data_IF_496401884341
#
_entry.id   IF_496401884341
#
_cell.length_a   1.000
_cell.length_b   1.000
_cell.length_c   1.000
_cell.angle_alpha   90.00
_cell.angle_beta   90.00
_cell.angle_gamma   90.00
#
_symmetry.space_group_name_H-M   'P 1'
#
loop_
_entity.id
_entity.type
_entity.pdbx_description
1 polymer ?
#
# COMPACT_ATOMS: atom_id res chain seq x y z
N UNK A 1 1.23 -22.81 -21.80
CA UNK A 1 0.75 -21.61 -21.83
C UNK A 1 -0.51 -21.74 -23.05
N UNK A 2 -1.59 -21.51 -22.77
CA UNK A 2 -2.68 -21.93 -24.47
C UNK A 2 -3.59 -20.26 -23.91
N UNK A 3 -3.58 -19.89 -23.03
CA UNK A 3 -5.10 -18.80 -22.85
C UNK A 3 -4.41 -17.65 -22.53
N UNK A 4 -2.80 -17.03 -21.81
CA UNK A 4 -2.55 -16.41 -20.80
C UNK A 4 -3.46 -16.17 -20.01
N UNK A 5 -3.77 -17.13 -19.11
CA UNK A 5 -4.31 -17.26 -17.79
C UNK A 5 -3.57 -18.08 -17.06
N UNK A 6 -3.31 -17.32 -15.72
CA UNK A 6 -2.33 -18.37 -15.02
C UNK A 6 -3.15 -19.38 -13.60
N UNK A 7 -1.77 -20.23 -13.73
CA UNK A 7 -2.44 -20.96 -12.27
C UNK A 7 -3.53 -20.35 -11.21
N UNK A 8 -3.11 -18.89 -10.66
CA UNK A 8 -3.97 -18.41 -9.77
C UNK A 8 -5.40 -17.95 -10.31
N UNK A 9 -5.32 -17.68 -11.82
CA UNK A 9 -6.64 -17.25 -12.46
C UNK A 9 -7.35 -18.57 -12.23
N UNK A 10 -7.25 -19.55 -12.71
CA UNK A 10 -7.80 -20.90 -12.80
C UNK A 10 -8.24 -21.10 -11.32
N UNK A 11 -7.47 -21.48 -10.41
CA UNK A 11 -8.24 -21.45 -8.85
C UNK A 11 -8.98 -20.41 -8.76
N UNK A 12 -8.79 -19.13 -8.52
CA UNK A 12 -9.45 -18.03 -8.27
C UNK A 12 -10.95 -18.32 -9.30
N UNK A 13 -11.04 -18.44 -9.91
CA UNK A 13 -12.29 -18.81 -11.37
C UNK A 13 -13.02 -19.69 -10.59
N UNK A 14 -12.26 -21.11 -9.92
CA UNK A 14 -13.36 -22.06 -9.75
C UNK A 14 -13.76 -21.41 -8.21
N UNK A 15 -13.24 -20.72 -7.57
CA UNK A 15 -13.66 -20.43 -6.14
C UNK A 15 -14.62 -19.49 -6.33
N UNK A 16 -14.76 -18.73 -7.20
CA UNK A 16 -15.61 -17.88 -7.72
C UNK A 16 -16.75 -18.03 -8.03
N UNK A 17 -16.83 -19.24 -8.93
CA UNK A 17 -17.98 -20.60 -9.30
C UNK A 17 -18.70 -20.94 -8.23
N UNK A 18 -17.09 -21.43 -7.44
CA UNK A 18 -18.15 -22.59 -6.40
C UNK A 18 -18.99 -21.14 -5.47
N UNK A 19 -18.77 -20.29 -4.86
CA UNK A 19 -19.13 -18.91 -4.40
C UNK A 19 -20.79 -18.66 -4.83
N UNK A 20 -20.43 -18.57 -6.80
CA UNK A 20 -21.62 -18.15 -7.07
C UNK A 20 -23.02 -19.33 -7.05
N UNK A 21 -21.99 -20.78 -6.99
CA UNK A 21 -23.24 -21.88 -7.23
C UNK A 21 -23.86 -21.83 -5.85
N UNK A 22 -23.13 -21.53 -4.48
CA UNK A 22 -23.39 -21.88 -3.65
C UNK A 22 -24.27 -20.71 -3.16
N UNK A 23 -24.10 -19.34 -3.46
CA UNK A 23 -25.29 -17.97 -3.64
C UNK A 23 -26.74 -18.33 -4.06
N UNK A 24 -26.50 -18.98 -5.44
CA UNK A 24 -27.67 -19.41 -6.43
C UNK A 24 -28.62 -20.18 -4.97
N UNK A 25 -27.96 -21.13 -5.15
CA UNK A 25 -28.47 -22.43 -3.96
C UNK A 25 -29.21 -21.86 -2.82
N UNK A 26 -28.49 -21.02 -2.00
CA UNK A 26 -28.30 -20.40 -0.72
C UNK A 26 -29.81 -19.38 -0.95
N UNK A 27 -29.81 -18.36 -1.85
CA UNK A 27 -30.66 -17.38 -2.12
C UNK A 27 -29.95 -16.18 -1.01
N UNK A 28 -30.29 -14.96 -1.67
CA UNK A 28 -29.87 -13.52 -0.94
C UNK A 28 -29.78 -13.73 0.60
N UNK A 29 -31.32 -13.91 1.26
CA UNK A 29 -31.57 -13.59 2.53
C UNK A 29 -30.38 -14.74 3.66
N UNK A 30 -30.27 -15.57 2.73
CA UNK A 30 -29.26 -17.14 3.60
C UNK A 30 -27.80 -16.30 3.20
N UNK A 31 -27.64 -16.13 1.82
CA UNK A 31 -26.25 -15.34 1.76
C UNK A 31 -25.86 -14.52 2.95
N UNK A 32 -26.57 -13.48 2.41
CA UNK A 32 -26.29 -12.12 2.99
C UNK A 32 -26.19 -12.39 5.35
N UNK A 33 -27.60 -13.10 5.66
CA UNK A 33 -27.25 -13.90 7.04
C UNK A 33 -25.83 -14.38 7.16
N UNK A 34 -25.03 -15.58 6.12
CA UNK A 34 -23.87 -16.26 6.37
C UNK A 34 -22.72 -14.76 6.21
N UNK A 35 -22.98 -13.98 5.95
CA UNK A 35 -21.58 -12.76 5.35
C UNK A 35 -21.86 -11.82 6.88
N UNK A 36 -22.92 -11.86 7.08
CA UNK A 36 -22.80 -10.79 8.58
C UNK A 36 -22.52 -11.81 9.65
N UNK A 37 -22.71 -13.09 9.41
CA UNK A 37 -22.03 -13.65 10.82
C UNK A 37 -20.88 -14.25 10.45
N UNK A 38 -20.48 -14.50 9.30
CA UNK A 38 -18.73 -14.03 9.27
C UNK A 38 -18.00 -13.17 10.12
N UNK A 39 -18.92 -11.76 9.63
CA UNK A 39 -18.08 -10.86 9.79
C UNK A 39 -17.82 -10.53 11.46
N UNK A 40 -19.42 -10.76 11.88
CA UNK A 40 -19.51 -10.89 13.38
C UNK A 40 -18.27 -12.53 14.52
N UNK A 41 -18.29 -12.95 13.21
CA UNK A 41 -17.48 -14.34 13.72
C UNK A 41 -15.69 -13.16 14.04
N UNK A 42 -15.30 -12.65 12.57
CA UNK A 42 -13.87 -12.10 12.79
C UNK A 42 -13.90 -11.01 13.74
N UNK A 43 -15.03 -10.39 14.44
CA UNK A 43 -14.87 -9.29 14.81
C UNK A 43 -15.07 -10.19 16.36
N UNK A 44 -15.44 -10.89 16.51
CA UNK A 44 -15.34 -12.14 17.61
C UNK A 44 -13.84 -12.39 18.28
N UNK A 45 -13.19 -12.74 16.84
CA UNK A 45 -12.04 -14.08 16.74
C UNK A 45 -11.00 -12.52 17.08
N UNK A 46 -11.20 -11.05 16.72
CA UNK A 46 -10.45 -9.83 17.02
C UNK A 46 -10.37 -9.85 18.62
N UNK A 47 -11.46 -9.99 19.45
CA UNK A 47 -11.95 -10.00 20.78
C UNK A 47 -10.91 -11.34 21.64
N UNK A 48 -11.14 -12.56 21.24
CA UNK A 48 -10.45 -13.60 21.46
C UNK A 48 -9.06 -13.74 21.19
N UNK A 49 -7.99 -13.28 19.97
CA UNK A 49 -6.76 -12.88 20.73
C UNK A 49 -6.00 -13.11 21.38
N UNK A 50 -6.55 -11.54 22.45
CA UNK A 50 -6.05 -11.74 23.93
C UNK A 50 -6.32 -12.91 25.19
N UNK A 51 -7.36 -13.34 25.19
CA UNK A 51 -7.82 -14.51 25.52
C UNK A 51 -6.91 -15.81 25.08
N UNK A 52 -6.65 -16.25 24.37
CA UNK A 52 -6.08 -17.46 23.33
C UNK A 52 -4.84 -17.04 23.41
N UNK A 53 -3.93 -15.89 23.62
CA UNK A 53 -2.63 -16.10 23.98
C UNK A 53 -2.42 -15.87 25.25
N UNK A 54 -3.14 -15.98 26.35
CA UNK A 54 -3.07 -16.12 27.22
C UNK A 54 -2.87 -17.32 27.94
N UNK A 55 -3.75 -18.28 27.19
CA UNK A 55 -3.25 -19.31 27.80
C UNK A 55 -2.30 -20.52 26.74
N UNK A 56 -2.10 -20.13 25.50
CA UNK A 56 -0.98 -20.44 24.90
C UNK A 56 0.45 -19.87 25.40
N UNK A 57 1.09 -20.26 26.20
CA UNK A 57 2.22 -20.22 26.68
C UNK A 57 3.98 -20.23 25.81
N UNK A 58 3.51 -21.70 25.11
CA UNK A 58 4.15 -21.55 24.20
C UNK A 58 4.35 -21.02 22.89
N UNK A 59 5.54 -20.18 22.47
CA UNK A 59 5.61 -19.46 21.46
C UNK A 59 5.79 -20.02 20.07
N UNK A 60 5.73 -21.39 19.82
CA UNK A 60 5.33 -21.89 18.33
C UNK A 60 3.93 -22.15 18.19
N UNK A 61 3.31 -22.67 19.16
CA UNK A 61 1.75 -23.07 18.97
C UNK A 61 0.31 -21.85 19.26
N UNK A 62 1.35 -20.75 19.37
CA UNK A 62 0.17 -19.67 19.67
C UNK A 62 0.20 -18.77 18.60
N UNK A 63 0.38 -18.62 17.34
CA UNK A 63 0.12 -18.37 16.20
C UNK A 63 -0.73 -19.19 15.62
N UNK A 64 -0.32 -20.67 15.69
CA UNK A 64 -1.43 -21.90 15.05
C UNK A 64 -2.50 -21.36 15.76
N UNK A 65 -2.60 -21.23 17.18
CA UNK A 65 -4.09 -21.50 17.86
C UNK A 65 -4.94 -19.79 17.66
N UNK A 66 -4.07 -19.03 17.41
CA UNK A 66 -4.87 -17.52 17.06
C UNK A 66 -5.65 -17.79 15.42
N UNK A 67 -4.58 -18.68 14.85
CA UNK A 67 -5.26 -18.76 13.41
C UNK A 67 -7.10 -19.77 13.49
N UNK A 68 -6.33 -20.67 14.06
CA UNK A 68 -7.48 -21.50 14.34
C UNK A 68 -8.61 -21.32 15.17
N UNK A 69 -8.27 -20.33 16.40
CA UNK A 69 -9.25 -19.99 16.59
C UNK A 69 -10.10 -18.85 16.07
N UNK A 70 -9.43 -18.05 15.12
CA UNK A 70 -10.45 -17.15 14.14
C UNK A 70 -10.98 -17.34 13.13
N UNK A 71 -10.19 -18.55 12.66
CA UNK A 71 -10.99 -19.77 11.63
C UNK A 71 -12.06 -20.15 11.74
N UNK A 72 -12.34 -20.92 13.38
CA UNK A 72 -13.35 -21.25 13.70
C UNK A 72 -14.61 -20.55 14.13
N UNK A 73 -14.07 -19.21 14.99
CA UNK A 73 -14.81 -18.59 14.97
C UNK A 73 -16.00 -17.59 13.98
N UNK A 74 -15.36 -17.22 12.79
CA UNK A 74 -15.39 -16.95 11.47
C UNK A 74 -16.45 -18.49 10.56
N UNK A 75 -16.19 -19.74 10.73
CA UNK A 75 -17.09 -20.56 10.40
C UNK A 75 -17.92 -20.52 11.57
N UNK A 76 -18.41 -20.29 12.51
CA UNK A 76 -19.09 -20.47 13.22
C UNK A 76 -20.57 -19.48 13.19
N UNK A 77 -19.94 -18.18 12.93
CA UNK A 77 -20.20 -17.12 12.62
C UNK A 77 -21.20 -17.16 11.45
N UNK A 78 -20.72 -17.59 10.21
CA UNK A 78 -21.37 -17.96 9.33
C UNK A 78 -22.25 -18.89 9.06
N UNK A 79 -21.80 -19.89 9.68
CA UNK A 79 -22.96 -21.24 10.15
C UNK A 79 -24.37 -20.70 10.88
N UNK A 80 -24.20 -19.93 12.02
CA UNK A 80 -25.32 -19.21 12.84
C UNK A 80 -26.31 -18.45 11.67
N UNK A 81 -24.98 -17.24 10.85
CA UNK A 81 -25.94 -16.14 10.15
C UNK A 81 -26.69 -16.75 9.44
N UNK A 82 -26.35 -17.77 8.22
CA UNK A 82 -26.90 -18.78 7.42
C UNK A 82 -28.00 -19.44 7.88
N UNK A 83 -28.29 -19.99 9.01
CA UNK A 83 -28.97 -20.87 9.87
C UNK A 83 -30.01 -19.29 10.40
N UNK A 84 -29.91 -18.54 10.73
CA UNK A 84 -30.74 -17.87 10.61
C UNK A 84 -31.39 -17.25 10.07
N UNK A 85 -30.81 -16.57 8.40
CA UNK A 85 -31.08 -16.65 7.36
C UNK A 85 -32.18 -17.45 6.66
N UNK A 86 -32.04 -19.29 7.17
CA UNK A 86 -32.84 -20.00 6.36
C UNK A 86 -34.31 -19.76 7.04
N UNK A 87 -34.23 -19.52 8.50
CA UNK A 87 -35.37 -19.17 9.16
C UNK A 87 -36.23 -17.69 8.80
N UNK A 88 -35.74 -16.92 8.59
CA UNK A 88 -36.12 -15.60 7.95
C UNK A 88 -36.85 -16.05 6.69
N UNK A 89 -35.68 -17.01 5.64
CA UNK A 89 -36.54 -16.90 4.37
C UNK A 89 -37.87 -17.64 4.21
N UNK A 90 -38.12 -18.16 5.42
CA UNK A 90 -39.18 -19.44 5.65
C UNK A 90 -40.26 -18.78 5.62
N UNK A 91 -40.00 -17.48 6.36
CA UNK A 91 -41.50 -16.29 6.13
C UNK A 91 -41.65 -15.80 4.76
N UNK A 92 -40.87 -15.41 4.22
CA UNK A 92 -41.55 -15.32 2.56
C UNK A 92 -41.58 -16.25 1.43
N UNK A 93 -43.00 -15.74 1.09
CA UNK A 93 -43.65 -16.52 0.78
C UNK A 93 -44.43 -15.84 -0.88
N UNK A 94 -43.55 -15.65 -1.57
CA UNK A 94 -43.80 -15.47 -3.45
C UNK A 94 -43.10 -15.92 -4.20
N UNK A 95 -43.94 -16.52 -5.21
CA UNK A 95 -43.24 -17.48 -6.09
C UNK A 95 -42.28 -16.61 -7.13
N UNK A 96 -42.82 -15.25 -7.57
CA UNK A 96 -41.86 -14.22 -8.24
C UNK A 96 -40.22 -13.81 -7.36
N UNK A 97 -40.30 -14.02 -6.22
CA UNK A 97 -39.48 -13.94 -5.49
C UNK A 97 -38.48 -14.81 -5.57
N UNK A 98 -38.41 -15.78 -6.03
CA UNK A 98 -37.79 -17.11 -5.71
C UNK A 98 -36.29 -16.87 -6.79
N UNK A 99 -36.06 -16.81 -8.09
CA UNK A 99 -35.60 -16.72 -9.36
C UNK A 99 -34.38 -15.29 -8.77
N UNK A 100 -35.19 -14.29 -8.36
CA UNK A 100 -34.71 -12.69 -8.11
C UNK A 100 -33.37 -13.14 -6.63
N UNK A 101 -34.61 -13.89 -5.58
CA UNK A 101 -33.66 -14.16 -4.48
C UNK A 101 -32.20 -15.28 -4.88
N UNK A 102 -31.99 -16.22 -5.98
CA UNK A 102 -31.00 -17.02 -6.15
C UNK A 102 -30.05 -15.73 -6.73
N UNK A 103 -30.68 -15.31 -8.06
CA UNK A 103 -29.90 -14.23 -8.79
C UNK A 103 -29.47 -13.21 -7.54
N UNK A 104 -29.86 -12.55 -6.72
CA UNK A 104 -29.36 -11.64 -5.71
C UNK A 104 -28.22 -12.08 -5.17
N UNK A 105 -28.69 -13.63 -4.60
CA UNK A 105 -27.73 -14.31 -3.64
C UNK A 105 -26.43 -14.75 -3.90
N UNK A 106 -26.61 -15.56 -5.25
CA UNK A 106 -25.27 -15.20 -6.28
C UNK A 106 -24.63 -14.55 -6.25
N UNK A 107 -25.36 -13.20 -6.62
CA UNK A 107 -24.36 -11.73 -7.12
C UNK A 107 -23.88 -11.51 -5.95
N UNK A 108 -24.69 -11.37 -4.92
CA UNK A 108 -23.66 -11.16 -3.38
C UNK A 108 -22.77 -11.91 -2.76
N UNK A 109 -22.76 -13.22 -2.94
CA UNK A 109 -21.66 -13.95 -3.00
C UNK A 109 -20.63 -13.87 -3.99
N UNK A 110 -20.60 -13.90 -5.22
CA UNK A 110 -19.73 -13.53 -5.58
C UNK A 110 -19.37 -11.79 -5.89
N UNK A 111 -19.31 -11.37 -5.17
CA UNK A 111 -19.38 -9.95 -4.46
C UNK A 111 -18.26 -9.83 -3.46
N UNK A 112 -18.68 -10.41 -2.36
CA UNK A 112 -18.15 -10.80 -1.39
C UNK A 112 -16.82 -11.49 -1.29
N UNK A 113 -17.58 -12.76 -2.28
CA UNK A 113 -15.68 -13.42 -2.34
C UNK A 113 -14.74 -12.70 -3.24
N UNK A 114 -15.07 -11.89 -4.03
CA UNK A 114 -14.09 -10.54 -5.04
C UNK A 114 -13.68 -9.65 -3.59
N UNK A 115 -14.11 -9.14 -3.20
CA UNK A 115 -13.80 -8.56 -2.01
C UNK A 115 -12.77 -9.12 -1.26
N UNK A 116 -13.03 -10.16 -0.40
CA UNK A 116 -12.17 -11.11 0.11
C UNK A 116 -10.87 -11.56 -0.43
N UNK A 117 -11.11 -12.01 -1.87
CA UNK A 117 -10.02 -12.27 -2.67
C UNK A 117 -8.94 -10.43 -2.98
N UNK A 118 -9.35 -9.83 -2.92
CA UNK A 118 -9.09 -8.63 -3.47
C UNK A 118 -8.27 -7.71 -2.03
N UNK A 119 -9.15 -7.90 -0.37
CA UNK A 119 -7.75 -7.65 0.45
C UNK A 119 -7.24 -8.67 0.57
N UNK A 120 -7.17 -9.60 0.40
CA UNK A 120 -6.08 -10.84 0.49
C UNK A 120 -4.98 -10.79 -0.16
N UNK A 121 -5.21 -10.65 -1.64
CA UNK A 121 -4.19 -10.53 -2.28
C UNK A 121 -3.59 -8.90 -2.28
N UNK A 122 -4.28 -7.54 -1.87
CA UNK A 122 -3.45 -6.69 -1.00
C UNK A 122 -2.69 -6.88 0.03
N UNK A 123 -3.26 -7.79 0.97
CA UNK A 123 -2.64 -8.18 2.44
C UNK A 123 -1.14 -9.22 1.54
N UNK A 124 -1.43 -9.56 0.85
CA UNK A 124 0.50 -10.51 0.15
C UNK A 124 1.22 -9.86 -0.86
N UNK A 125 0.60 -9.17 -1.37
CA UNK A 125 1.36 -8.27 -2.47
C UNK A 125 2.43 -6.79 -1.53
N UNK A 126 1.31 -6.39 -0.82
CA UNK A 126 2.39 -5.70 0.66
C UNK A 126 3.44 -6.32 1.16
N UNK A 127 3.94 -7.72 1.28
CA UNK A 127 4.72 -8.38 1.75
C UNK A 127 5.69 -8.38 1.25
N UNK A 128 6.00 -7.80 -0.07
CA UNK A 128 6.84 -7.67 -1.25
C UNK A 128 8.05 -9.27 -1.85
N UNK A 129 6.91 -10.23 -1.09
CA UNK A 129 7.93 -11.84 -1.54
C UNK A 129 7.84 -11.76 -3.02
N UNK A 130 8.87 -11.49 -3.50
CA UNK A 130 8.80 -11.22 -5.37
C UNK A 130 8.28 -12.45 -5.99
N UNK A 131 8.13 -13.43 -5.74
CA UNK A 131 7.08 -14.83 -6.47
C UNK A 131 6.06 -14.54 -6.13
N UNK A 132 5.37 -14.48 -5.16
CA UNK A 132 3.80 -14.48 -4.42
C UNK A 132 3.50 -12.74 -5.34
N UNK A 133 4.30 -11.40 -5.45
CA UNK A 133 3.40 -10.52 -5.76
C UNK A 133 3.92 -10.43 -7.76
N UNK A 134 4.35 -11.25 -7.78
CA UNK A 134 4.68 -11.13 -9.57
C UNK A 134 3.31 -11.93 -10.07
N UNK A 135 2.93 -12.97 -9.32
CA UNK A 135 2.10 -13.84 -9.53
C UNK A 135 0.49 -13.26 -9.25
N UNK A 136 0.45 -12.50 -8.46
CA UNK A 136 -0.42 -11.97 -7.69
C UNK A 136 -0.78 -10.43 -8.95
N UNK A 137 0.06 -10.09 -9.48
CA UNK A 137 0.22 -8.32 -9.99
C UNK A 137 0.26 -9.23 -11.48
N UNK A 138 0.18 -10.82 -12.32
CA UNK A 138 0.05 -10.86 -13.71
C UNK A 138 -1.56 -11.90 -13.05
N UNK A 139 -2.16 -11.99 -12.27
CA UNK A 139 -3.20 -12.75 -12.10
C UNK A 139 -4.44 -11.80 -12.32
N UNK A 140 -5.18 -12.22 -13.81
CA UNK A 140 -6.12 -10.80 -14.63
C UNK A 140 -7.44 -10.98 -14.16
N UNK A 141 -7.82 -11.89 -12.95
CA UNK A 141 -9.24 -12.26 -11.74
C UNK A 141 -8.27 -10.85 -11.04
N UNK A 142 -7.39 -11.04 -10.53
CA UNK A 142 -6.98 -10.48 -9.64
C UNK A 142 -7.32 -8.90 -9.93
N UNK A 143 -6.55 -8.40 -11.10
CA UNK A 143 -6.66 -6.94 -11.68
C UNK A 143 -7.91 -6.79 -12.44
N UNK A 144 -9.07 -7.60 -12.79
CA UNK A 144 -10.39 -7.25 -12.39
C UNK A 144 -11.39 -7.06 -11.35
N UNK A 145 -11.00 -7.80 -10.51
CA UNK A 145 -11.45 -7.68 -9.34
C UNK A 145 -11.18 -6.03 -8.55
N UNK A 146 -9.76 -5.88 -8.69
CA UNK A 146 -8.95 -4.67 -8.19
C UNK A 146 -9.58 -3.31 -9.32
N UNK A 147 -9.76 -3.20 -9.98
CA UNK A 147 -10.10 -2.14 -11.28
C UNK A 147 -12.07 -2.22 -11.10
N UNK A 148 -12.45 -2.89 -10.55
CA UNK A 148 -13.73 -2.91 -10.45
C UNK A 148 -14.09 -2.35 -8.66
N UNK A 149 -12.58 -2.43 -7.97
CA UNK A 149 -13.26 -2.03 -6.52
C UNK A 149 -12.93 -0.59 -6.52
N UNK A 150 -13.75 0.28 -6.37
CA UNK A 150 -13.27 1.67 -5.81
C UNK A 150 -12.67 2.26 -4.73
N UNK A 151 -11.74 2.89 -5.40
CA UNK A 151 -10.63 3.61 -4.61
C UNK A 151 -10.89 4.02 -2.92
N UNK A 152 -12.29 4.94 -2.47
CA UNK A 152 -12.25 5.16 -1.38
C UNK A 152 -12.54 3.46 -0.57
N UNK A 153 -12.91 2.31 -1.22
CA UNK A 153 -12.79 1.24 -0.58
C UNK A 153 -11.47 0.21 -0.53
N UNK A 154 -10.59 0.75 -1.12
CA UNK A 154 -9.43 0.41 -1.19
C UNK A 154 -8.47 0.99 -0.10
N UNK A 155 -8.55 2.44 0.17
CA UNK A 155 -8.08 3.05 1.13
C UNK A 155 -8.42 3.11 1.97
N UNK A 156 -9.81 2.64 2.83
CA UNK A 156 -10.53 2.38 3.87
C UNK A 156 -9.75 0.90 4.03
N UNK A 157 -9.34 -0.04 3.65
CA UNK A 157 -8.37 -1.01 3.89
C UNK A 157 -7.02 -1.24 4.44
N UNK A 158 -6.69 -0.30 2.95
CA UNK A 158 -5.81 0.17 3.54
C UNK A 158 -4.87 1.20 5.07
N UNK A 159 -6.06 1.70 5.64
CA UNK A 159 -6.21 2.71 6.65
C UNK A 159 -6.44 1.50 7.65
N UNK A 160 -6.91 0.32 7.80
CA UNK A 160 -7.18 -0.34 8.14
C UNK A 160 -6.12 -1.60 8.48
N UNK A 161 -5.39 -1.56 7.61
CA UNK A 161 -4.47 -2.45 7.87
C UNK A 161 -3.00 -1.59 8.44
N UNK A 162 -3.05 -0.16 8.37
CA UNK A 162 -2.28 0.34 9.00
C UNK A 162 -2.14 0.91 10.07
N UNK A 163 -3.56 1.30 10.90
CA UNK A 163 -4.08 1.19 12.21
C UNK A 163 -2.93 -0.06 12.91
N UNK A 164 -2.80 -1.44 12.29
CA UNK A 164 -2.44 -2.99 13.17
C UNK A 164 -0.58 -2.62 12.74
N UNK A 165 -0.41 -2.12 11.89
CA UNK A 165 0.75 -2.26 11.79
C UNK A 165 1.70 -0.87 12.16
N UNK A 166 1.04 0.19 12.47
CA UNK A 166 1.53 1.49 13.12
C UNK A 166 2.60 2.82 12.05
N UNK A 167 2.37 3.67 12.32
CA UNK A 167 3.22 4.56 11.80
C UNK A 167 4.41 4.63 11.90
N UNK A 168 5.11 3.88 10.49
CA UNK A 168 6.14 3.38 9.81
C UNK A 168 7.09 4.78 9.26
N UNK A 169 6.75 6.08 9.23
CA UNK A 169 7.62 7.16 8.99
C UNK A 169 8.57 7.88 9.81
N UNK A 170 9.66 8.09 9.41
CA UNK A 170 10.38 9.67 10.00
C UNK A 170 9.80 10.26 10.49
N UNK A 171 9.66 11.02 11.64
CA UNK A 171 9.22 12.38 12.57
C UNK A 171 10.30 12.71 12.75
N UNK A 172 10.26 14.15 12.29
CA UNK A 172 10.93 15.87 13.07
C UNK A 172 10.49 15.77 13.89
N UNK A 173 11.63 16.54 15.08
CA UNK A 173 11.24 17.39 15.92
C UNK A 173 11.21 18.36 15.41
N UNK A 174 10.36 19.79 16.06
CA UNK A 174 10.59 20.64 15.17
C UNK A 174 11.12 21.01 16.28
N UNK A 175 12.60 21.84 15.17
CA UNK A 175 13.21 22.97 15.97
C UNK A 175 13.40 24.48 16.09
N UNK A 176 12.18 25.00 14.66
CA UNK A 176 11.98 26.17 14.35
C UNK A 176 10.26 26.99 13.99
N UNK A 177 10.39 27.39 15.34
CA UNK A 177 8.67 28.48 15.62
C UNK A 177 7.48 27.95 15.32
N UNK A 178 6.53 28.86 15.96
CA UNK A 178 5.02 27.90 15.25
C UNK A 178 4.69 27.97 13.86
N UNK A 179 5.04 26.37 13.49
CA UNK A 179 3.96 26.16 11.93
C UNK A 179 2.83 26.22 11.86
N UNK A 180 2.21 27.09 11.22
CA UNK A 180 0.67 27.30 11.14
C UNK A 180 0.56 26.54 9.73
N UNK A 181 -0.13 25.42 9.07
CA UNK A 181 -0.18 24.87 7.74
C UNK A 181 -1.28 26.03 7.17
N UNK A 182 -0.21 26.48 5.63
CA UNK A 182 -0.87 27.29 4.89
C UNK A 182 -2.24 26.76 4.29
N UNK A 183 -3.38 27.21 3.96
CA UNK A 183 -4.48 26.68 3.12
C UNK A 183 -4.02 25.97 1.72
N UNK A 184 -4.38 24.40 1.57
CA UNK A 184 -3.55 23.40 0.16
C UNK A 184 -5.10 23.10 -0.39
N UNK A 185 -4.93 23.61 -1.52
CA UNK A 185 -6.08 23.45 -2.52
C UNK A 185 -7.02 21.79 -2.42
N UNK A 186 -8.17 22.10 -2.63
CA UNK A 186 -8.88 20.93 -2.52
C UNK A 186 -8.37 19.69 -3.18
N UNK A 187 -7.98 19.93 -4.92
CA UNK A 187 -7.70 18.92 -5.21
C UNK A 187 -6.86 19.83 -6.22
N UNK A 188 -5.72 18.84 -6.82
CA UNK A 188 -4.79 19.17 -7.93
C UNK A 188 -4.93 17.85 -9.21
N UNK A 189 -5.39 18.22 -9.89
CA UNK A 189 -5.44 17.30 -11.38
C UNK A 189 -5.42 18.31 -12.81
N UNK A 190 -4.19 18.12 -13.35
CA UNK A 190 -3.44 18.13 -14.22
C UNK A 190 -3.16 16.91 -15.06
N UNK A 191 -3.43 16.89 -16.37
CA UNK A 191 -3.14 16.33 -17.70
C UNK A 191 -1.62 15.37 -17.14
N UNK A 192 -0.86 16.50 -16.74
CA UNK A 192 0.82 16.41 -17.16
C UNK A 192 0.72 15.24 -15.29
N UNK A 193 0.22 15.59 -14.22
CA UNK A 193 -0.05 14.94 -13.15
C UNK A 193 -0.45 13.51 -13.32
N UNK A 194 -1.41 13.25 -13.95
CA UNK A 194 -1.87 12.08 -14.77
C UNK A 194 -1.17 10.87 -15.91
N UNK A 195 -0.42 11.91 -16.09
CA UNK A 195 0.90 11.28 -16.99
C UNK A 195 2.11 10.69 -16.07
N UNK A 196 2.48 11.84 -15.48
CA UNK A 196 3.29 11.19 -14.27
C UNK A 196 2.74 9.82 -13.22
N UNK A 197 1.80 9.52 -13.36
CA UNK A 197 1.65 8.45 -12.67
C UNK A 197 2.22 7.04 -13.28
N UNK A 198 2.14 7.17 -14.43
CA UNK A 198 2.78 5.75 -15.20
C UNK A 198 4.17 5.80 -14.62
N UNK A 199 5.07 6.55 -13.82
CA UNK A 199 6.40 6.93 -13.59
C UNK A 199 6.63 6.76 -12.44
N UNK A 200 5.63 6.62 -11.59
CA UNK A 200 5.54 6.86 -9.98
C UNK A 200 4.89 5.05 -9.38
N UNK A 201 6.25 4.78 -8.79
CA UNK A 201 5.59 3.03 -8.42
C UNK A 201 5.66 2.86 -7.09
N UNK A 202 4.96 1.52 -6.73
CA UNK A 202 4.82 1.30 -5.55
C UNK A 202 6.31 0.19 -5.09
N UNK A 203 6.65 0.60 -3.93
CA UNK A 203 7.92 -0.50 -3.46
C UNK A 203 7.90 -1.06 -2.22
N UNK A 204 7.60 -2.27 -2.28
CA UNK A 204 7.51 -3.18 -1.39
C UNK A 204 8.60 -4.13 -0.56
N UNK A 205 9.05 -5.18 0.30
CA UNK A 205 9.75 -5.44 0.47
C UNK A 205 9.77 -5.89 1.87
N UNK A 206 10.29 -7.42 2.03
CA UNK A 206 10.68 -8.31 3.51
C UNK A 206 11.90 -8.13 3.76
N UNK A 207 12.48 -7.12 4.93
CA UNK A 207 13.78 -7.27 5.45
C UNK A 207 13.94 -8.31 6.96
N UNK A 208 14.28 -9.54 6.07
CA UNK A 208 13.88 -11.20 7.00
C UNK A 208 14.79 -10.85 7.82
N UNK A 209 16.03 -9.89 8.17
CA UNK A 209 16.70 -9.72 9.46
C UNK A 209 16.08 -9.65 10.39
N UNK A 210 14.75 -8.80 10.47
CA UNK A 210 14.25 -8.64 11.25
C UNK A 210 12.67 -9.00 11.59
N UNK A 211 11.93 -9.71 10.42
CA UNK A 211 10.81 -9.97 10.09
C UNK A 211 10.19 -8.96 9.82
N UNK A 212 10.62 -8.13 8.76
CA UNK A 212 10.07 -6.89 9.09
C UNK A 212 9.45 -6.66 7.33
N UNK A 213 8.16 -5.94 7.06
CA UNK A 213 7.91 -5.45 5.55
C UNK A 213 8.13 -3.83 5.98
N UNK A 214 8.79 -3.30 4.31
CA UNK A 214 8.68 -2.22 3.64
C UNK A 214 7.74 -1.77 3.43
N UNK A 215 7.38 -0.66 3.24
CA UNK A 215 6.66 0.06 2.09
C UNK A 215 5.88 1.15 1.91
N UNK A 216 6.96 2.00 1.02
CA UNK A 216 6.97 3.35 0.05
C UNK A 216 6.11 3.08 -1.39
N UNK A 217 7.20 4.36 -1.81
CA UNK A 217 7.01 5.15 -2.80
C UNK A 217 8.49 5.42 -3.79
N UNK A 218 8.71 4.98 -4.88
CA UNK A 218 9.33 5.90 -5.57
C UNK A 218 8.60 6.18 -7.25
N UNK A 219 9.70 6.63 -7.86
CA UNK A 219 9.97 7.35 -9.28
C UNK A 219 10.83 6.88 -10.01
N UNK A 220 10.88 6.94 -11.19
CA UNK A 220 11.69 6.80 -12.53
C UNK A 220 12.74 7.98 -12.22
N UNK A 221 13.83 8.03 -12.30
CA UNK A 221 14.33 9.17 -12.91
C UNK A 221 15.42 8.56 -13.80
N UNK A 222 15.54 7.49 -14.82
CA UNK A 222 16.23 6.65 -15.84
C UNK A 222 15.49 5.89 -15.75
N UNK A 223 15.91 4.91 -17.56
CA UNK A 223 15.29 3.83 -17.96
C UNK A 223 15.58 2.59 -16.99
N UNK A 224 15.11 2.42 -16.26
CA UNK A 224 14.98 1.23 -15.46
C UNK A 224 15.74 1.50 -14.18
N UNK A 225 16.06 2.95 -13.51
CA UNK A 225 15.80 3.78 -12.30
C UNK A 225 14.95 4.09 -11.76
N UNK A 226 14.75 3.86 -10.65
CA UNK A 226 13.69 4.01 -9.42
C UNK A 226 14.82 4.90 -8.27
N UNK A 227 14.58 6.09 -8.35
CA UNK A 227 14.64 6.78 -6.56
C UNK A 227 13.51 6.65 -5.43
N UNK A 228 13.95 6.31 -4.29
CA UNK A 228 13.22 6.55 -3.13
C UNK A 228 14.05 6.87 -2.09
N UNK A 229 13.56 6.66 -1.01
CA UNK A 229 14.53 6.71 0.00
C UNK A 229 15.11 5.67 0.92
N UNK A 230 16.31 5.71 1.04
CA UNK A 230 16.76 4.37 2.01
C UNK A 230 15.89 3.80 2.93
N UNK A 231 15.17 4.18 3.71
CA UNK A 231 14.44 3.67 4.95
C UNK A 231 13.35 2.44 4.07
N UNK A 232 13.15 3.07 2.75
CA UNK A 232 12.07 2.56 2.02
C UNK A 232 12.69 0.75 2.03
N UNK A 233 13.89 0.94 1.55
CA UNK A 233 14.81 -0.40 1.25
C UNK A 233 15.63 -1.28 2.29
N UNK A 234 15.84 -0.58 3.23
CA UNK A 234 16.81 -0.87 4.57
C UNK A 234 16.45 -2.31 5.22
N UNK A 235 17.65 -2.77 4.84
CA UNK A 235 17.40 -3.92 5.18
C UNK A 235 17.07 -5.15 4.01
N UNK A 236 16.44 -4.55 2.87
CA UNK A 236 15.32 -5.50 1.88
C UNK A 236 16.32 -5.93 0.86
N UNK A 237 17.01 -6.69 0.52
CA UNK A 237 17.70 -7.54 -0.59
C UNK A 237 17.41 -7.50 -1.83
N UNK A 238 15.74 -7.87 -2.07
CA UNK A 238 14.85 -7.77 -3.08
C UNK A 238 13.74 -6.89 -3.65
N UNK A 239 13.80 -5.95 -3.30
CA UNK A 239 12.87 -5.22 -3.48
C UNK A 239 11.64 -5.20 -4.70
N UNK A 240 10.14 -5.03 -4.48
CA UNK A 240 9.13 -5.47 -5.47
C UNK A 240 8.87 -3.93 -5.71
N UNK A 241 8.54 -3.98 -7.34
CA UNK A 241 8.38 -2.45 -7.57
C UNK A 241 7.27 -2.74 -8.44
N UNK A 242 6.28 -2.31 -8.33
CA UNK A 242 4.74 -1.89 -8.86
C UNK A 242 4.94 -0.88 -9.45
N UNK A 243 4.20 -0.83 -10.63
CA UNK A 243 3.49 0.35 -11.69
C UNK A 243 2.11 -0.02 -11.78
N UNK A 244 0.93 1.16 -11.25
CA UNK A 244 -0.03 1.13 -11.71
C UNK A 244 -0.55 0.71 -13.06
N UNK A 245 -0.78 -0.73 -13.02
CA UNK A 245 -1.73 -1.40 -14.38
C UNK A 245 -0.17 -1.88 -15.00
N UNK A 246 0.76 -1.44 -14.86
CA UNK A 246 2.26 -1.98 -15.05
C UNK A 246 2.66 -3.94 -14.71
N UNK A 247 2.28 -4.43 -13.48
CA UNK A 247 2.66 -5.67 -12.88
C UNK A 247 3.42 -4.91 -11.66
N UNK A 248 4.20 -5.99 -11.53
CA UNK A 248 5.34 -6.06 -10.51
C UNK A 248 6.39 -6.67 -11.29
N UNK A 249 7.86 -6.75 -10.15
CA UNK A 249 9.08 -6.67 -11.28
C UNK A 249 10.10 -6.63 -9.83
N UNK A 250 10.83 -7.34 -9.58
CA UNK A 250 11.68 -7.63 -8.26
C UNK A 250 13.16 -6.77 -9.26
N UNK A 251 13.39 -5.88 -8.16
CA UNK A 251 14.51 -5.07 -8.40
C UNK A 251 15.90 -5.08 -7.75
N UNK A 252 17.17 -4.41 -7.56
CA UNK A 252 18.01 -4.38 -7.04
C UNK A 252 18.39 -3.10 -6.51
N UNK A 253 18.81 -3.18 -4.96
CA UNK A 253 19.43 -1.36 -4.30
C UNK A 253 20.80 -1.67 -5.44
N UNK A 254 20.85 -0.78 -6.18
CA UNK A 254 22.26 0.10 -6.46
C UNK A 254 22.87 1.34 -5.73
N UNK A 255 21.97 2.13 -5.54
CA UNK A 255 22.60 2.97 -4.68
C UNK A 255 22.02 3.14 -2.97
N UNK A 256 22.75 2.95 -1.87
CA UNK A 256 21.96 3.53 -1.12
C UNK A 256 22.56 4.35 -0.23
N UNK A 257 22.15 5.48 0.03
CA UNK A 257 23.15 6.69 1.36
C UNK A 257 21.73 6.51 2.57
N UNK A 258 22.02 6.20 4.01
CA UNK A 258 21.73 5.64 4.98
C UNK A 258 21.76 7.37 5.25
N UNK A 259 22.59 8.15 4.85
CA UNK A 259 23.01 9.17 5.44
C UNK A 259 22.06 10.34 5.23
N UNK A 260 21.83 10.53 3.82
CA UNK A 260 20.72 11.43 2.73
C UNK A 260 19.33 10.92 2.75
N UNK A 261 19.19 9.76 3.36
CA UNK A 261 17.84 8.92 3.27
C UNK A 261 17.69 8.56 1.51
N UNK A 262 18.10 8.35 0.67
CA UNK A 262 18.56 7.85 -0.56
C UNK A 262 18.50 6.80 -1.21
N UNK A 263 17.90 6.40 -2.34
CA UNK A 263 18.26 4.49 -2.32
C UNK A 263 17.96 5.00 -4.22
N UNK A 264 18.76 4.09 -4.47
CA UNK A 264 18.55 3.75 -6.38
C UNK A 264 17.90 2.30 -6.43
N UNK A 265 16.91 2.08 -7.24
CA UNK A 265 16.06 0.49 -6.96
C UNK A 265 16.58 0.38 -8.85
N UNK A 266 17.66 -0.01 -9.25
CA UNK A 266 17.87 -0.82 -10.89
C UNK A 266 16.31 -1.85 -10.90
N UNK A 267 15.65 -2.00 -11.82
CA UNK A 267 14.73 -3.21 -12.06
C UNK A 267 14.86 -3.27 -13.91
N UNK A 268 15.30 -4.47 -14.28
CA UNK A 268 15.41 -5.19 -15.19
C UNK A 268 13.86 -5.04 -16.03
N UNK A 269 14.01 -4.75 -16.86
CA UNK A 269 12.41 -4.38 -18.25
C UNK A 269 11.48 -3.42 -17.76
N UNK A 270 11.72 -2.83 -16.70
CA UNK A 270 10.84 -1.95 -16.64
C UNK A 270 10.18 -1.12 -17.60
N UNK A 271 9.04 -1.14 -17.97
CA UNK A 271 8.65 -0.10 -18.42
C UNK A 271 7.57 1.17 -18.07
N UNK A 272 8.23 2.42 -17.77
CA UNK A 272 7.54 3.36 -17.17
C UNK A 272 8.52 4.48 -17.76
N UNK A 273 7.94 5.58 -17.88
CA UNK A 273 8.80 6.60 -18.78
C UNK A 273 9.88 7.48 -17.30
N UNK A 274 10.10 8.20 -17.90
CA UNK A 274 11.49 8.94 -17.08
C UNK A 274 10.66 10.01 -16.83
N UNK A 275 10.78 10.62 -15.11
CA UNK A 275 10.01 12.46 -15.12
C UNK A 275 11.43 13.13 -14.95
N UNK A 276 10.77 14.27 -16.06
CA UNK A 276 11.47 15.42 -15.69
C UNK A 276 11.97 15.54 -14.53
N UNK A 277 12.98 16.09 -14.24
CA UNK A 277 13.33 17.03 -13.21
C UNK A 277 13.68 18.11 -13.22
N UNK A 278 12.93 19.37 -12.12
CA UNK A 278 13.55 20.54 -12.24
C UNK A 278 14.16 21.35 -11.20
N UNK A 279 14.30 23.15 -11.33
CA UNK A 279 14.97 23.34 -9.77
C UNK A 279 14.06 23.35 -8.72
N UNK A 280 14.99 24.33 -7.74
CA UNK A 280 14.09 24.29 -6.39
C UNK A 280 12.59 25.47 -7.01
N UNK A 281 11.83 24.52 -6.03
CA UNK A 281 10.43 25.52 -5.79
C UNK A 281 10.39 26.72 -5.12
N UNK A 282 9.91 27.73 -5.19
CA UNK A 282 9.94 28.74 -4.12
C UNK A 282 9.15 28.28 -2.95
N UNK A 283 9.18 29.26 -1.50
CA UNK A 283 8.17 29.07 -0.73
C UNK A 283 6.64 29.98 -1.55
N UNK A 284 5.33 29.29 -1.40
CA UNK A 284 4.19 29.17 -1.32
C UNK A 284 3.73 28.70 -3.21
N UNK A 285 4.40 28.09 -3.48
CA UNK A 285 4.50 27.44 -4.13
C UNK A 285 3.64 26.22 -4.31
N UNK A 286 2.17 26.06 -5.35
CA UNK A 286 1.66 24.96 -5.27
C UNK A 286 2.08 23.95 -5.97
N UNK A 287 1.92 22.71 -5.54
CA UNK A 287 3.20 20.98 -5.85
C UNK A 287 2.10 20.10 -5.44
N UNK A 288 2.22 19.27 -5.85
CA UNK A 288 1.56 17.76 -5.60
C UNK A 288 2.33 16.46 -4.89
N UNK A 289 2.25 15.87 -4.30
CA UNK A 289 3.07 14.88 -3.66
C UNK A 289 2.38 13.37 -4.63
N UNK A 290 2.97 12.55 -5.15
CA UNK A 290 2.38 11.57 -5.15
C UNK A 290 3.11 10.03 -5.10
N UNK A 291 2.29 9.25 -4.79
CA UNK A 291 2.27 7.99 -4.11
C UNK A 291 1.27 6.35 -3.49
N UNK A 292 1.54 6.02 -2.88
CA UNK A 292 1.13 4.41 -2.14
C UNK A 292 1.12 5.06 -0.78
N UNK A 293 0.07 5.78 -0.48
CA UNK A 293 -0.15 5.90 0.91
C UNK A 293 -0.80 4.97 1.66
N UNK A 294 -0.20 4.48 3.05
CA UNK A 294 -0.87 3.08 4.06
C UNK A 294 0.08 1.77 2.56
N UNK A 295 0.50 1.59 2.28
CA UNK A 295 0.76 0.67 0.69
C UNK A 295 -0.62 0.87 0.07
N UNK A 296 -1.50 1.61 0.01
CA UNK A 296 -2.80 1.37 -0.72
C UNK A 296 -2.64 1.73 -2.05
N UNK A 297 -3.71 2.12 -2.92
CA UNK A 297 -3.61 2.65 -4.32
C UNK A 297 -2.96 4.03 -4.23
N UNK A 298 -2.65 4.00 -5.75
CA UNK A 298 -2.05 5.67 -5.70
C UNK A 298 -2.99 6.53 -5.73
N UNK A 299 -2.26 7.50 -5.07
CA UNK A 299 -3.08 8.94 -5.12
C UNK A 299 -1.81 10.10 -5.12
N UNK A 300 -2.28 10.99 -5.56
CA UNK A 300 -1.86 12.47 -6.31
C UNK A 300 -2.61 13.90 -4.91
N UNK A 301 -2.19 14.04 -4.17
CA UNK A 301 -2.61 14.89 -3.42
C UNK A 301 -1.32 16.15 -3.36
N UNK A 302 -2.72 17.05 -3.10
CA UNK A 302 -1.99 18.69 -3.16
C UNK A 302 -1.30 18.78 -1.89
N UNK A 303 0.04 19.95 -2.19
CA UNK A 303 1.18 20.40 -0.66
C UNK A 303 1.30 21.86 -1.36
N UNK A 304 1.60 22.59 -0.50
CA UNK A 304 1.99 23.84 -0.56
C UNK A 304 3.84 24.13 0.15
N UNK A 305 4.40 24.34 -0.69
CA UNK A 305 5.85 24.50 -0.20
C UNK A 305 6.18 25.72 0.33
N UNK A 306 6.03 25.86 1.82
CA UNK A 306 5.60 27.15 2.97
C UNK A 306 7.64 27.61 3.14
N UNK A 307 8.10 26.63 3.04
CA UNK A 307 9.64 27.19 2.70
C UNK A 307 10.51 26.33 2.60
N UNK A 308 12.37 26.47 2.26
CA UNK A 308 13.17 25.51 2.24
C UNK A 308 14.24 25.82 3.34
N UNK A 309 14.38 24.81 4.62
CA UNK A 309 15.37 24.86 5.91
C UNK A 309 16.59 23.85 5.85
N UNK A 310 17.45 24.12 6.56
CA UNK A 310 18.34 23.19 6.72
C UNK A 310 18.25 22.44 7.95
N UNK A 311 17.34 20.91 7.77
CA UNK A 311 16.75 20.01 9.31
C UNK A 311 18.21 19.34 9.56
N UNK A 312 18.78 19.57 10.63
CA UNK A 312 19.33 18.67 11.26
C UNK A 312 19.00 16.91 11.77
N UNK A 313 18.57 16.30 10.95
CA UNK A 313 18.02 15.21 10.97
C UNK A 313 18.83 13.99 11.24
N UNK A 314 18.37 12.82 12.17
CA UNK A 314 19.47 11.53 12.36
C UNK A 314 19.36 10.95 10.95
N UNK A 315 20.07 9.87 10.27
CA UNK A 315 20.75 9.19 9.47
C UNK A 315 19.32 8.03 9.64
N UNK A 316 18.83 6.91 8.99
CA UNK A 316 17.92 6.23 8.99
C UNK A 316 17.77 5.24 10.19
N UNK A 317 19.06 5.07 10.91
CA UNK A 317 19.15 4.46 12.15
C UNK A 317 18.70 4.82 13.33
N UNK A 318 18.71 6.27 13.00
CA UNK A 318 18.70 7.11 14.46
C UNK A 318 19.42 7.89 15.04
N UNK A 319 21.03 7.57 14.17
CA UNK A 319 22.42 7.86 14.82
C UNK A 319 22.52 9.27 14.04
N UNK A 320 23.90 9.71 14.56
CA UNK A 320 24.00 10.87 13.73
C UNK A 320 23.48 12.01 13.33
N UNK A 321 23.09 12.97 13.57
CA UNK A 321 23.09 14.34 13.14
C UNK A 321 23.19 14.99 12.23
N UNK A 322 22.80 15.14 10.75
CA UNK A 322 23.23 14.99 9.46
C UNK A 322 22.31 16.61 9.28
N UNK A 323 23.12 17.34 8.63
CA UNK A 323 22.14 18.44 7.71
C UNK A 323 21.89 18.19 5.99
N UNK A 324 20.13 17.87 6.73
CA UNK A 324 19.84 17.90 4.96
C UNK A 324 18.90 19.24 4.72
N UNK A 325 18.89 19.61 3.45
CA UNK A 325 17.70 20.82 3.32
C UNK A 325 16.86 20.05 2.37
N UNK A 326 15.91 20.09 3.57
CA UNK A 326 14.52 19.90 3.36
C UNK A 326 13.19 21.21 2.66
N UNK A 327 12.68 21.14 2.11
CA UNK A 327 11.01 21.34 1.63
C UNK A 327 10.07 21.05 3.13
N UNK A 328 9.54 22.16 3.85
CA UNK A 328 8.77 21.92 4.59
C UNK A 328 7.32 22.15 3.68
N UNK A 329 5.99 21.38 3.87
CA UNK A 329 5.09 21.06 2.69
C UNK A 329 3.78 21.14 3.72
N UNK A 330 2.93 22.09 3.51
CA UNK A 330 1.25 21.99 4.30
C UNK A 330 1.07 20.84 2.73
N UNK A 331 0.63 19.73 3.82
CA UNK A 331 0.10 18.40 2.93
C UNK A 331 0.23 17.36 4.03
N UNK A 332 -1.01 16.71 3.77
CA UNK A 332 -1.18 15.39 4.70
C UNK A 332 -0.18 14.14 4.27
N UNK A 333 0.78 14.42 4.53
CA UNK A 333 1.84 13.16 4.38
C UNK A 333 1.87 12.18 5.34
N UNK A 334 1.46 10.98 4.39
CA UNK A 334 1.79 9.59 5.43
C UNK A 334 2.42 8.48 5.04
N UNK A 335 2.32 7.60 6.05
CA UNK A 335 3.42 6.25 5.49
C UNK A 335 3.15 6.00 4.01
N UNK A 336 3.87 5.22 3.53
CA UNK A 336 3.73 5.12 1.98
C UNK A 336 4.19 5.76 1.08
N UNK A 337 3.87 7.25 1.02
CA UNK A 337 4.30 8.58 0.54
C UNK A 337 5.69 8.64 0.40
N UNK A 338 6.57 7.97 1.46
CA UNK A 338 7.81 7.95 1.86
C UNK A 338 8.49 7.49 0.17
N UNK A 339 9.77 8.34 -0.56
CA UNK A 339 10.42 7.67 -1.52
C UNK A 339 9.63 8.55 -2.95
N UNK A 340 8.39 8.82 -2.52
CA UNK A 340 7.45 9.51 -3.60
C UNK A 340 7.96 11.03 -4.14
N UNK A 341 7.35 11.51 -5.40
CA UNK A 341 8.32 12.28 -5.96
C UNK A 341 7.13 13.66 -5.83
N UNK A 342 8.04 15.03 -5.08
CA UNK A 342 6.90 16.18 -4.99
C UNK A 342 7.24 17.29 -6.47
N UNK A 343 5.91 16.68 -6.84
CA UNK A 343 5.56 17.67 -8.51
C UNK A 343 4.83 18.65 -8.54
N UNK A 344 6.06 19.73 -9.46
CA UNK A 344 5.22 20.41 -9.74
C UNK A 344 3.50 20.40 -10.68
N UNK A 345 2.95 21.31 -11.03
CA UNK A 345 1.59 21.22 -11.73
C UNK A 345 1.91 20.60 -13.18
N UNK A 346 3.30 21.01 -13.34
CA UNK A 346 3.70 20.59 -14.85
C UNK A 346 4.01 19.11 -14.98
N UNK A 347 4.18 18.83 -13.80
CA UNK A 347 4.99 16.72 -13.81
C UNK A 347 5.88 16.69 -13.72
N UNK A 348 6.89 17.90 -13.16
CA UNK A 348 8.40 17.45 -13.29
C UNK A 348 8.65 17.54 -11.64
N UNK A 349 9.67 16.71 -11.24
CA UNK A 349 10.45 16.72 -10.31
C UNK A 349 10.73 17.84 -9.19
N UNK A 350 10.28 18.26 -8.52
CA UNK A 350 11.16 19.28 -7.37
C UNK A 350 11.41 18.45 -6.16
N UNK A 351 11.10 17.53 -5.48
CA UNK A 351 11.98 17.24 -4.39
C UNK A 351 11.27 15.55 -4.37
N UNK A 352 12.08 15.17 -3.28
CA UNK A 352 11.52 13.77 -2.88
C UNK A 352 10.66 13.58 -1.73
N UNK A 353 9.36 13.00 -1.53
CA UNK A 353 9.10 13.09 0.05
C UNK A 353 9.40 12.31 1.00
N UNK A 354 10.19 12.53 2.42
CA UNK A 354 11.10 12.00 3.01
C UNK A 354 10.31 11.43 4.55
N UNK A 355 10.17 12.75 4.95
CA UNK A 355 9.24 12.50 6.27
C UNK A 355 7.77 13.23 6.48
N UNK A 356 7.19 13.29 7.99
CA UNK A 356 6.16 14.32 8.46
C UNK A 356 6.17 14.89 9.60
N UNK A 357 5.59 15.81 10.03
CA UNK A 357 5.81 16.15 11.76
C UNK A 357 5.42 15.26 12.56
N UNK A 358 6.42 15.55 13.72
CA UNK A 358 5.89 14.74 14.67
C UNK A 358 4.66 15.37 15.39
N UNK A 359 4.58 16.78 15.45
CA UNK A 359 4.03 17.45 16.26
C UNK A 359 2.73 18.16 15.85
N UNK A 360 2.79 18.00 14.72
CA UNK A 360 1.61 19.33 13.77
C UNK A 360 1.49 18.56 12.40
N UNK A 361 0.00 18.38 12.37
CA UNK A 361 -0.93 17.64 11.19
C UNK A 361 -0.50 18.65 10.36
N UNK A 362 -1.01 17.81 8.96
CA UNK A 362 -0.83 18.42 7.87
C UNK A 362 0.45 18.87 7.45
N UNK A 363 1.67 18.51 8.16
CA UNK A 363 3.04 19.03 8.00
C UNK A 363 3.76 18.00 7.53
N UNK A 364 4.39 17.89 6.65
CA UNK A 364 5.10 17.21 5.15
C UNK A 364 6.69 17.78 5.10
N UNK A 365 7.71 16.77 5.22
CA UNK A 365 8.75 17.41 4.47
C UNK A 365 9.77 16.27 3.39
N UNK A 366 9.92 17.10 2.19
CA UNK A 366 10.29 16.72 0.67
C UNK A 366 12.24 17.19 1.06
N UNK A 367 13.14 16.00 0.44
CA UNK A 367 14.10 16.39 0.49
C UNK A 367 14.24 17.41 -0.84
N UNK A 368 15.01 18.33 -0.70
CA UNK A 368 15.03 19.10 -2.60
C UNK A 368 15.66 18.97 -3.22
N UNK A 369 15.85 19.36 -4.32
CA UNK A 369 16.48 19.30 -5.36
C UNK A 369 18.37 19.13 -5.50
N UNK A 370 18.42 20.10 -4.26
CA UNK A 370 19.76 20.26 -4.01
C UNK A 370 20.58 18.43 -3.00
N UNK A 371 19.36 17.85 -2.70
CA UNK A 371 20.01 16.65 -2.13
C UNK A 371 20.19 15.43 -3.37
N UNK A 372 18.64 15.56 -4.48
CA UNK A 372 18.45 14.54 -5.42
C UNK A 372 18.93 14.83 -6.89
N UNK A 373 19.60 15.48 -6.50
CA UNK A 373 19.98 16.39 -8.27
C UNK A 373 21.62 15.12 -8.28
N UNK A 374 22.59 15.23 -7.41
CA UNK A 374 23.57 14.42 -7.82
C UNK A 374 22.95 12.90 -7.91
N UNK A 375 22.44 12.28 -7.11
CA UNK A 375 21.94 11.23 -7.44
C UNK A 375 21.20 10.74 -8.55
N UNK A 376 20.44 11.31 -9.13
CA UNK A 376 19.68 11.20 -10.41
C UNK A 376 20.74 11.47 -11.60
N UNK A 377 21.45 12.16 -11.21
CA UNK A 377 22.68 12.11 -12.45
C UNK A 377 23.57 10.85 -12.98
N UNK A 378 23.79 10.60 -11.19
CA UNK A 378 24.88 9.40 -11.51
C UNK A 378 23.70 8.01 -12.00
N UNK A 379 22.45 7.74 -11.87
CA UNK A 379 21.39 6.83 -11.88
C UNK A 379 21.22 5.76 -12.92
N UNK A 380 21.87 6.68 -13.99
CA UNK A 380 21.79 5.67 -14.64
C UNK A 380 23.20 5.00 -15.46
N UNK A 381 24.76 5.17 -14.46
CA UNK A 381 25.86 4.25 -14.77
C UNK A 381 25.51 3.62 -13.14
N UNK A 382 24.74 3.74 -11.92
CA UNK A 382 24.44 3.25 -10.96
C UNK A 382 23.95 1.67 -11.49
N UNK A 383 25.26 0.17 -11.67
CA UNK A 383 24.14 -0.94 -11.92
C UNK A 383 25.07 -2.12 -11.42
N UNK A 384 25.72 -2.02 -10.17
CA UNK A 384 25.84 -2.74 -9.36
C UNK A 384 25.65 -3.09 -8.30
N UNK A 385 24.72 -3.79 -7.81
CA UNK A 385 23.80 -4.49 -6.34
C UNK A 385 25.34 -3.80 -5.28
N UNK A 386 24.38 -3.23 -4.15
CA UNK A 386 24.77 -2.42 -2.99
C UNK A 386 23.91 -3.05 -2.02
N UNK A 387 24.34 -3.58 -0.68
CA UNK A 387 23.94 -4.29 0.21
C UNK A 387 23.07 -2.71 0.94
N UNK A 388 21.71 -3.04 1.39
CA UNK A 388 20.56 -1.86 1.77
C UNK A 388 20.99 -1.68 3.13
N UNK A 389 22.02 -2.06 3.68
CA UNK A 389 22.30 -1.66 4.84
C UNK A 389 21.50 -3.09 5.90
N UNK A 390 21.13 -2.69 7.21
CA UNK A 390 20.20 -3.17 7.96
C UNK A 390 18.88 -2.60 7.96
N UNK A 391 18.12 -3.49 9.46
CA UNK A 391 16.60 -3.00 9.43
C UNK A 391 16.47 -1.49 10.06
N UNK A 392 15.68 -0.35 10.15
CA UNK A 392 15.44 0.69 10.90
C UNK A 392 14.57 0.02 12.06
N UNK A 393 15.03 0.41 13.30
CA UNK A 393 14.56 0.27 14.26
C UNK A 393 13.19 1.37 14.37
N UNK A 394 11.85 0.89 14.43
CA UNK A 394 10.04 1.17 14.58
C UNK A 394 10.08 1.48 16.26
#
# INVERSE_FOLDING_TARGET
>A
MLLGVNLLDVLLLLVLVGYLANGIRAGFVVSLGGILGFVAGGVAAFFAVPLVSGWLVDSGWRVAGIIITAVLLMAAGNAVGSALGHRVKRGIRWKGATAVDRGLGGLVSVVVAALVISMTAFTVSSIGVPLLSQQIADSRVVRAIDDLTPDPVKEQAAGLRAFVIGDGLPKLIEGIGPIQPVPVPDSVDTPELRAASESVLRITGTAYQCGQNQTGSGFVVSPGRVVTNAHVVAGVSEPVVEVQGGGARTGRVVYFDAVQDLAVIAVDGLRAPQLALTSTSPSGTTAAFAGYPLGGPYQVRPAVVQGTTTVLAPDIYGANEVPKRVYQLSGNVQQGNSGGPLLTLDGHVTGVVFAKSESTADVGYALTMEELSPVAQEAASLSQPVQPGTCTRK
#
